data_IF_402108317500
#
_entry.id   IF_402108317500
#
_cell.length_a   1.000
_cell.length_b   1.000
_cell.length_c   1.000
_cell.angle_alpha   90.00
_cell.angle_beta   90.00
_cell.angle_gamma   90.00
#
_symmetry.space_group_name_H-M   'P 1'
#
loop_
_entity.id
_entity.type
_entity.pdbx_description
1 polymer ?
#
# COMPACT_ATOMS: atom_id res chain seq x y z
N UNK A 1 -16.43 -13.48 32.74
CA UNK A 1 -16.13 -13.47 31.22
C UNK A 1 -14.54 -12.28 30.75
N UNK A 2 -13.46 -13.49 30.85
CA UNK A 2 -12.40 -12.94 30.78
C UNK A 2 -12.22 -12.39 29.42
N UNK A 3 -12.19 -10.98 29.17
CA UNK A 3 -11.87 -10.26 28.25
C UNK A 3 -10.31 -10.20 28.11
N UNK A 4 -10.25 -11.20 26.52
CA UNK A 4 -8.78 -11.25 25.86
C UNK A 4 -8.22 -9.77 25.66
N UNK A 5 -8.09 -8.92 26.21
CA UNK A 5 -7.01 -7.92 25.21
C UNK A 5 -5.76 -8.19 24.58
N UNK A 6 -6.30 -7.62 23.05
CA UNK A 6 -5.27 -7.34 21.98
C UNK A 6 -4.45 -6.59 22.08
N UNK A 7 -3.09 -7.18 22.31
CA UNK A 7 -1.46 -5.77 22.71
C UNK A 7 -0.99 -6.45 21.27
N UNK A 8 -0.41 -5.44 20.37
CA UNK A 8 0.93 -5.66 19.21
C UNK A 8 2.02 -5.38 19.83
N UNK A 9 2.79 -6.45 18.98
CA UNK A 9 4.58 -6.13 19.73
C UNK A 9 5.48 -6.54 18.38
N UNK A 10 5.99 -5.61 18.16
CA UNK A 10 7.36 -5.30 17.47
C UNK A 10 8.26 -6.83 18.12
N UNK A 11 8.42 -7.28 16.41
CA UNK A 11 9.15 -8.83 17.02
C UNK A 11 10.47 -8.59 15.71
N UNK A 12 11.92 -8.34 15.89
CA UNK A 12 12.97 -7.86 15.05
C UNK A 12 13.63 -9.27 14.29
N UNK A 13 13.55 -8.93 13.42
CA UNK A 13 13.98 -9.94 12.20
C UNK A 13 14.92 -11.23 13.24
N UNK A 14 14.76 -12.18 12.70
CA UNK A 14 15.31 -12.86 13.19
C UNK A 14 15.34 -13.85 14.87
N UNK A 15 14.57 -12.96 15.58
CA UNK A 15 14.11 -13.30 16.66
C UNK A 15 12.83 -14.39 16.42
N UNK A 16 12.31 -15.18 17.71
CA UNK A 16 11.89 -16.15 17.63
C UNK A 16 10.18 -15.28 17.81
N UNK A 17 8.53 -15.91 16.85
CA UNK A 17 7.90 -15.16 16.89
C UNK A 17 7.09 -15.65 18.31
N UNK A 18 6.47 -14.39 18.64
CA UNK A 18 5.99 -14.22 20.37
C UNK A 18 4.50 -16.10 20.21
N UNK A 19 5.09 -16.92 21.49
CA UNK A 19 4.51 -18.00 21.48
C UNK A 19 3.28 -17.80 21.13
N UNK A 20 2.31 -18.79 20.58
CA UNK A 20 1.00 -18.93 20.24
C UNK A 20 0.40 -20.13 19.68
N UNK A 21 -0.95 -20.40 18.91
CA UNK A 21 -1.55 -21.33 18.54
C UNK A 21 -0.83 -21.47 16.93
N UNK A 22 -0.15 -20.62 16.27
CA UNK A 22 1.04 -20.71 14.99
C UNK A 22 2.38 -21.54 15.14
N UNK A 23 2.22 -22.61 14.37
CA UNK A 23 2.60 -24.01 14.42
C UNK A 23 3.99 -23.31 12.99
N UNK A 24 4.42 -22.28 13.81
CA UNK A 24 5.94 -21.68 12.99
C UNK A 24 6.76 -22.57 11.72
N UNK A 25 6.82 -23.85 12.74
CA UNK A 25 7.78 -24.86 11.72
C UNK A 25 7.41 -25.59 10.53
N UNK A 26 5.77 -25.82 10.89
CA UNK A 26 5.45 -26.32 9.63
C UNK A 26 5.46 -25.30 8.51
N UNK A 27 5.31 -23.95 9.05
CA UNK A 27 5.26 -22.86 8.02
C UNK A 27 6.56 -22.47 7.32
N UNK A 28 7.49 -22.56 8.75
CA UNK A 28 9.01 -22.39 7.45
C UNK A 28 9.65 -23.45 7.18
N UNK A 29 8.97 -25.14 7.17
CA UNK A 29 9.33 -26.04 6.01
C UNK A 29 8.28 -26.05 4.85
N UNK A 30 7.77 -25.04 4.65
CA UNK A 30 6.52 -24.76 3.57
C UNK A 30 7.08 -24.62 2.73
N UNK A 31 7.32 -25.21 1.33
CA UNK A 31 7.67 -24.64 0.13
C UNK A 31 6.87 -23.99 -0.27
N UNK A 32 7.78 -22.77 -1.37
CA UNK A 32 6.69 -21.88 -2.20
C UNK A 32 5.74 -22.47 -3.08
N UNK A 33 5.82 -23.53 -3.52
CA UNK A 33 4.55 -24.14 -4.51
C UNK A 33 3.46 -24.66 -3.63
N UNK A 34 3.76 -25.01 -1.84
CA UNK A 34 2.89 -25.79 -1.11
C UNK A 34 2.17 -24.31 -0.59
N UNK A 35 3.01 -23.08 -0.84
CA UNK A 35 2.65 -21.76 -0.13
C UNK A 35 1.44 -21.26 -0.88
N UNK A 36 1.83 -21.64 -2.49
CA UNK A 36 1.31 -20.74 -3.67
C UNK A 36 -0.25 -21.25 -3.57
N UNK A 37 -0.05 -22.60 -3.78
CA UNK A 37 -0.96 -23.68 -4.01
C UNK A 37 -2.22 -23.72 -2.79
N UNK A 38 -1.66 -23.76 -1.49
CA UNK A 38 -2.30 -23.13 -0.29
C UNK A 38 -3.43 -21.47 -1.05
N UNK A 39 -2.46 -20.75 -1.01
CA UNK A 39 -3.30 -19.25 -1.41
C UNK A 39 -4.58 -19.72 -2.71
N UNK A 40 -4.01 -20.52 -3.64
CA UNK A 40 -5.18 -20.45 -4.58
C UNK A 40 -6.16 -21.47 -4.23
N UNK A 41 -6.20 -22.34 -3.33
CA UNK A 41 -6.90 -22.78 -2.64
C UNK A 41 -8.13 -22.25 -1.70
N UNK A 42 -7.65 -20.96 -1.26
CA UNK A 42 -8.71 -20.23 -0.24
C UNK A 42 -8.90 -18.80 -0.67
N UNK A 43 -10.26 -19.16 -1.33
CA UNK A 43 -11.25 -17.96 -1.77
C UNK A 43 -10.74 -16.73 -1.23
N UNK A 44 -10.40 -16.39 0.13
CA UNK A 44 -10.42 -15.16 0.92
C UNK A 44 -8.57 -14.54 1.04
N UNK A 45 -8.17 -15.53 0.58
CA UNK A 45 -6.18 -15.39 0.93
C UNK A 45 -5.90 -15.82 -0.55
N UNK A 46 -6.30 -15.71 -1.51
CA UNK A 46 -5.53 -15.65 -3.33
C UNK A 46 -4.52 -14.29 -3.71
N UNK A 47 -3.41 -15.00 -3.77
CA UNK A 47 -2.43 -14.08 -4.70
C UNK A 47 -3.07 -12.89 -5.15
N UNK A 48 -2.42 -11.63 -5.57
CA UNK A 48 -2.79 -10.16 -6.16
C UNK A 48 -2.15 -10.46 -7.50
N UNK A 49 -3.21 -10.52 -8.53
CA UNK A 49 -2.98 -10.15 -10.06
C UNK A 49 -1.55 -9.16 -10.37
N UNK A 50 -0.87 -9.24 -10.99
CA UNK A 50 0.15 -8.42 -11.36
C UNK A 50 -0.15 -6.98 -11.84
N UNK A 51 -1.24 -6.47 -11.92
CA UNK A 51 -2.21 -5.25 -12.72
C UNK A 51 -2.38 -5.37 -10.64
N UNK A 52 -3.67 -5.89 -10.18
CA UNK A 52 -3.69 -4.88 -8.60
C UNK A 52 -2.31 -5.00 -7.78
N UNK A 53 -0.99 -5.66 -8.04
CA UNK A 53 -0.24 -5.56 -7.38
C UNK A 53 0.62 -4.00 -8.36
N UNK A 54 0.72 -3.51 -9.09
CA UNK A 54 1.10 -2.46 -10.02
C UNK A 54 0.31 -1.69 -9.56
N UNK A 55 -1.22 -1.59 -9.10
CA UNK A 55 -2.02 -0.20 -9.11
C UNK A 55 -1.79 -0.38 -7.51
N UNK A 56 -1.67 -0.97 -6.80
CA UNK A 56 -1.60 -1.38 -4.78
C UNK A 56 -0.07 -0.31 -4.74
N UNK A 57 1.02 -0.49 -5.61
CA UNK A 57 2.19 0.38 -5.69
C UNK A 57 2.16 1.35 -5.94
N UNK A 58 1.34 1.67 -6.95
CA UNK A 58 1.63 3.20 -7.61
C UNK A 58 0.29 3.89 -5.96
N UNK A 59 -0.61 3.36 -5.72
CA UNK A 59 -1.25 3.79 -4.65
C UNK A 59 -0.81 4.24 -2.89
N UNK A 60 0.11 3.38 -2.75
CA UNK A 60 1.20 3.66 -1.85
C UNK A 60 2.32 4.74 -1.96
N UNK A 61 2.84 4.75 -3.06
CA UNK A 61 3.53 5.94 -3.92
C UNK A 61 2.97 6.80 -3.59
N UNK A 62 1.63 7.24 -3.81
CA UNK A 62 1.28 8.66 -3.92
C UNK A 62 0.66 8.82 -2.09
N UNK A 63 0.15 7.62 -1.41
CA UNK A 63 0.07 7.84 -0.17
C UNK A 63 1.33 8.63 0.43
N UNK A 64 2.30 8.06 0.09
CA UNK A 64 4.18 7.83 1.02
C UNK A 64 3.88 9.55 0.48
N UNK A 65 4.02 9.90 -0.68
CA UNK A 65 4.30 11.32 -0.95
C UNK A 65 3.60 12.42 -0.44
N UNK A 66 2.46 12.11 -0.45
CA UNK A 66 1.38 12.97 0.71
C UNK A 66 1.78 13.10 1.89
N UNK A 67 2.17 12.02 2.05
CA UNK A 67 2.46 11.76 3.81
C UNK A 67 3.62 13.03 3.99
N UNK A 68 4.90 12.29 3.68
CA UNK A 68 5.74 13.23 3.21
C UNK A 68 5.91 14.49 3.51
N UNK A 69 4.99 15.07 2.93
CA UNK A 69 4.52 16.70 2.23
C UNK A 69 3.46 17.20 3.84
N UNK A 70 3.29 16.09 4.61
CA UNK A 70 2.18 16.42 5.27
C UNK A 70 0.82 17.20 5.03
N UNK A 71 0.78 16.60 3.72
CA UNK A 71 -0.84 17.26 3.56
C UNK A 71 -1.88 15.96 4.15
N UNK A 72 -3.10 16.61 4.03
CA UNK A 72 -4.37 16.32 4.25
C UNK A 72 -4.96 15.50 2.41
N UNK A 73 -5.46 14.50 1.81
CA UNK A 73 -6.26 14.16 1.04
C UNK A 73 -6.82 15.16 0.12
N UNK A 74 -7.30 15.68 0.69
CA UNK A 74 -8.05 17.00 0.33
C UNK A 74 -7.35 18.12 -0.24
N UNK A 75 -6.20 18.38 0.64
CA UNK A 75 -4.72 19.37 0.73
C UNK A 75 -4.02 18.95 -0.38
N UNK A 76 -3.60 17.65 -0.77
CA UNK A 76 -2.99 17.07 -1.78
C UNK A 76 -3.67 17.41 -3.34
N UNK A 77 -5.00 17.23 -3.14
CA UNK A 77 -5.90 16.81 -4.33
C UNK A 77 -5.83 18.36 -4.77
N UNK A 78 -5.95 19.23 -3.49
CA UNK A 78 -6.52 20.56 -4.63
C UNK A 78 -4.73 21.38 -4.91
N UNK A 79 -3.58 20.65 -4.18
CA UNK A 79 -2.29 21.25 -4.26
C UNK A 79 -2.13 21.10 -5.52
N UNK A 80 -2.41 19.97 -6.44
CA UNK A 80 -2.18 19.49 -7.63
C UNK A 80 -2.74 19.27 -8.92
N UNK A 81 -4.08 19.99 -8.56
CA UNK A 81 -5.32 19.52 -9.10
C UNK A 81 -5.69 18.25 -9.89
N UNK A 82 -5.94 17.45 -8.84
CA UNK A 82 -6.01 15.97 -9.19
C UNK A 82 -7.60 15.64 -7.95
N UNK A 83 -8.58 15.43 -8.82
CA UNK A 83 -9.93 14.94 -8.00
C UNK A 83 -10.28 13.88 -6.57
N UNK A 84 -10.12 14.53 -5.68
CA UNK A 84 -10.23 13.86 -4.22
C UNK A 84 -10.44 12.57 -4.13
N UNK A 85 -11.53 12.24 -4.83
CA UNK A 85 -12.23 11.19 -5.43
C UNK A 85 -10.93 10.11 -6.43
N UNK A 86 -10.09 10.68 -7.37
CA UNK A 86 -9.37 9.95 -7.75
C UNK A 86 -8.13 9.85 -6.83
N UNK A 87 -7.41 10.92 -5.80
CA UNK A 87 -6.40 10.37 -4.81
C UNK A 87 -6.72 9.28 -3.70
N UNK A 88 -8.12 9.38 -3.42
CA UNK A 88 -8.35 7.69 -2.79
C UNK A 88 -8.66 6.82 -3.05
N UNK A 89 -8.91 6.79 -4.91
CA UNK A 89 -9.03 5.86 -5.41
C UNK A 89 -7.69 4.96 -5.46
N UNK A 90 -6.78 5.72 -5.65
CA UNK A 90 -5.53 5.52 -6.14
C UNK A 90 -4.62 5.05 -4.29
N UNK A 91 -5.20 5.88 -3.94
CA UNK A 91 -4.29 5.46 -2.07
C UNK A 91 -5.07 4.06 -1.96
N UNK A 92 -6.24 3.62 -1.70
CA UNK A 92 -6.88 2.16 -1.89
C UNK A 92 -6.89 0.99 -2.66
N UNK A 93 -6.12 1.78 -4.21
CA UNK A 93 -5.34 0.58 -4.89
C UNK A 93 -6.91 0.21 -5.77
N UNK A 94 -8.02 1.18 -5.69
CA UNK A 94 -9.38 1.16 -6.49
C UNK A 94 -9.12 1.44 -8.09
N UNK A 95 -8.00 2.59 -8.35
CA UNK A 95 -8.18 3.46 -9.64
C UNK A 95 -6.84 3.00 -9.96
N UNK A 96 -6.55 2.40 -11.39
CA UNK A 96 -5.52 2.76 -12.14
C UNK A 96 -5.40 3.62 -12.85
N UNK A 97 -4.20 4.37 -12.65
CA UNK A 97 -3.77 5.67 -13.52
C UNK A 97 -3.20 5.17 -14.68
N UNK A 98 -3.60 5.59 -15.56
CA UNK A 98 -3.08 6.51 -16.79
C UNK A 98 -1.25 6.81 -17.16
N UNK A 99 -1.20 6.20 -18.09
CA UNK A 99 0.31 7.06 -18.16
C UNK A 99 0.36 8.30 -17.70
N UNK A 100 -0.24 9.42 -18.02
CA UNK A 100 -0.41 10.51 -17.60
C UNK A 100 -0.73 11.13 -16.09
N UNK A 101 -1.08 10.35 -15.85
CA UNK A 101 -1.22 10.44 -14.06
C UNK A 101 0.24 9.98 -13.52
N UNK A 102 0.68 8.81 -14.17
CA UNK A 102 2.24 8.07 -13.82
C UNK A 102 3.36 9.30 -13.90
N UNK A 103 3.01 9.98 -14.79
CA UNK A 103 4.12 10.64 -15.88
C UNK A 103 4.38 12.35 -14.44
N UNK A 104 2.80 12.24 -14.23
CA UNK A 104 2.75 14.10 -13.57
C UNK A 104 2.94 13.34 -11.93
N UNK A 105 2.91 12.32 -11.33
CA UNK A 105 3.16 11.65 -10.19
C UNK A 105 4.70 11.75 -10.09
N UNK A 106 5.28 11.68 -10.96
CA UNK A 106 6.59 11.20 -11.14
C UNK A 106 7.81 13.03 -11.32
N UNK A 107 6.75 13.51 -11.69
CA UNK A 107 7.29 14.91 -11.95
C UNK A 107 6.83 15.56 -10.18
N UNK A 108 5.74 15.81 -10.00
CA UNK A 108 5.61 15.89 -8.05
C UNK A 108 6.54 15.25 -7.08
N UNK A 109 6.90 13.77 -7.14
CA UNK A 109 8.16 13.49 -6.57
C UNK A 109 9.06 14.36 -6.98
N UNK A 110 9.73 14.76 -8.01
CA UNK A 110 11.12 15.25 -8.32
C UNK A 110 11.27 16.69 -7.77
N UNK A 111 10.40 17.40 -8.32
CA UNK A 111 9.85 18.64 -7.67
C UNK A 111 8.53 19.41 -7.64
N UNK A 112 8.31 18.66 -5.97
CA UNK A 112 6.80 19.39 -5.98
C UNK A 112 6.19 20.60 -6.13
N UNK A 113 7.47 21.71 -5.78
CA UNK A 113 7.51 23.05 -5.79
C UNK A 113 7.23 23.66 -7.17
N UNK A 114 7.97 23.24 -8.24
CA UNK A 114 7.83 23.34 -9.86
C UNK A 114 6.24 22.91 -10.26
N UNK A 115 6.18 21.68 -9.71
CA UNK A 115 4.34 21.35 -10.17
C UNK A 115 3.54 22.18 -9.56
N UNK A 116 3.93 23.15 -8.26
CA UNK A 116 2.66 23.93 -7.80
C UNK A 116 2.64 25.51 -7.85
N UNK A 117 4.48 25.31 -8.72
CA UNK A 117 4.33 27.10 -9.58
C UNK A 117 3.23 27.08 -10.73
N UNK A 118 3.87 25.77 -11.51
CA UNK A 118 3.11 25.49 -12.76
C UNK A 118 1.70 25.61 -13.15
N UNK A 119 1.49 24.98 -12.10
CA UNK A 119 -0.45 24.74 -11.82
C UNK A 119 -0.96 26.74 -11.43
N UNK A 120 -0.27 27.04 -10.71
CA UNK A 120 -0.66 28.24 -10.24
C UNK A 120 -0.85 29.57 -11.35
N UNK A 121 0.09 29.70 -12.56
CA UNK A 121 -0.16 30.48 -13.32
C UNK A 121 -1.09 30.12 -14.14
#
# INVERSE_FOLDING_TARGET
MSKTNTFSVDVPDGQEPVPGKTDWDRLRRMTEAEAEAAALADPDAQPLSAGALSTGRFGRRVRLLRERMGLSQQAFASAFHIPVGTVRDWEQGRGTPDATARAFITLVEHDPEAARRALAA
#
